data_IF_693345421039
#
_entry.id   IF_693345421039
#
_cell.length_a   1.000
_cell.length_b   1.000
_cell.length_c   1.000
_cell.angle_alpha   90.00
_cell.angle_beta   90.00
_cell.angle_gamma   90.00
#
_symmetry.space_group_name_H-M   'P 1'
#
loop_
_entity.id
_entity.type
_entity.pdbx_description
1 polymer ?
#
# COMPACT_ATOMS: atom_id res chain seq x y z
N UNK A 1 23.84 -21.50 -15.93
CA UNK A 1 22.93 -20.24 -15.67
C UNK A 1 22.38 -19.97 -16.90
N UNK A 2 20.98 -19.87 -17.49
CA UNK A 2 20.10 -19.75 -17.96
C UNK A 2 19.60 -18.57 -17.75
N UNK A 3 20.11 -17.14 -17.87
CA UNK A 3 19.70 -15.72 -17.54
C UNK A 3 18.15 -15.76 -18.87
N UNK A 4 17.22 -15.47 -18.39
CA UNK A 4 15.38 -15.19 -19.08
C UNK A 4 16.30 -13.69 -19.76
N UNK A 5 15.37 -13.36 -20.55
CA UNK A 5 15.90 -12.65 -21.34
C UNK A 5 15.22 -11.27 -20.85
N UNK A 6 15.92 -9.84 -20.62
CA UNK A 6 15.56 -8.48 -20.46
C UNK A 6 13.98 -7.99 -20.68
N UNK A 7 13.09 -8.30 -19.96
CA UNK A 7 11.98 -7.96 -20.25
C UNK A 7 11.56 -6.20 -20.27
N UNK A 8 10.87 -5.94 -21.38
CA UNK A 8 10.96 -4.40 -21.52
C UNK A 8 9.94 -3.83 -20.66
N UNK A 9 10.37 -2.69 -19.03
CA UNK A 9 9.57 -2.62 -18.64
C UNK A 9 8.28 -1.56 -19.13
N UNK A 10 7.15 -1.94 -18.63
CA UNK A 10 6.04 -0.31 -19.30
C UNK A 10 6.01 0.34 -18.21
N UNK A 11 6.03 1.51 -18.46
CA UNK A 11 5.38 2.87 -17.49
C UNK A 11 4.02 2.91 -17.18
N UNK A 12 3.62 2.60 -16.07
CA UNK A 12 2.10 2.45 -16.01
C UNK A 12 1.28 4.14 -15.06
N UNK A 13 0.67 4.84 -16.07
CA UNK A 13 -0.01 6.32 -15.49
C UNK A 13 -1.69 5.80 -15.57
N UNK A 14 -1.81 6.57 -14.05
CA UNK A 14 -3.31 6.93 -14.16
C UNK A 14 -3.52 8.51 -14.07
N UNK A 15 -4.79 8.81 -14.41
CA UNK A 15 -5.32 9.85 -14.32
C UNK A 15 -6.46 10.13 -12.78
N UNK A 16 -6.86 8.39 -12.19
CA UNK A 16 -7.38 8.33 -11.39
C UNK A 16 -6.51 8.36 -10.02
N UNK A 17 -6.76 8.34 -8.45
CA UNK A 17 -6.22 8.54 -7.71
C UNK A 17 -6.92 6.84 -7.25
N UNK A 18 -6.05 6.12 -6.62
CA UNK A 18 -6.04 4.95 -6.11
C UNK A 18 -6.88 3.93 -7.38
N UNK A 19 -6.31 4.20 -8.43
CA UNK A 19 -6.71 3.22 -9.41
C UNK A 19 -5.69 1.90 -9.22
N UNK A 20 -4.51 2.14 -8.88
CA UNK A 20 -3.61 0.82 -8.40
C UNK A 20 -3.63 1.57 -6.67
N UNK A 21 -3.51 0.45 -5.67
CA UNK A 21 -2.71 0.87 -4.46
C UNK A 21 -2.40 -0.63 -3.55
N UNK A 22 -1.38 -0.65 -2.64
CA UNK A 22 -1.20 -1.50 -1.85
C UNK A 22 -1.76 -0.96 -0.44
N UNK A 23 -2.28 -2.41 -0.14
CA UNK A 23 -2.65 -2.49 1.20
C UNK A 23 -1.80 -3.48 2.65
N UNK A 24 -1.68 -2.29 3.57
CA UNK A 24 -1.15 -3.03 4.83
C UNK A 24 -1.40 -3.65 6.23
N UNK A 25 -0.91 -4.40 7.07
CA UNK A 25 -1.93 -3.94 8.45
C UNK A 25 -0.86 -3.44 9.16
N UNK A 26 -0.01 -2.75 10.05
CA UNK A 26 0.46 -2.39 10.77
C UNK A 26 -0.01 -2.53 12.20
N UNK A 27 0.86 -3.48 13.30
CA UNK A 27 1.15 -3.52 14.53
C UNK A 27 1.79 -4.77 15.03
N UNK A 28 1.08 -5.04 16.09
CA UNK A 28 0.46 -4.36 17.14
C UNK A 28 1.43 -3.24 17.86
N UNK A 29 0.49 -1.92 17.87
CA UNK A 29 1.05 -0.96 18.44
C UNK A 29 0.69 -0.80 19.96
N UNK A 30 0.48 0.33 20.91
CA UNK A 30 -0.15 0.60 21.91
C UNK A 30 -1.42 0.65 21.83
N UNK A 31 -2.07 0.01 22.52
CA UNK A 31 -3.92 0.46 22.62
C UNK A 31 -4.60 1.69 22.59
N UNK A 32 -5.03 2.11 21.55
CA UNK A 32 -5.24 3.22 21.11
C UNK A 32 -6.55 3.20 22.05
N UNK A 33 -7.27 4.38 21.26
CA UNK A 33 -8.96 4.30 21.58
C UNK A 33 -9.50 3.21 20.86
N UNK A 34 -10.78 2.77 21.46
CA UNK A 34 -11.43 1.47 21.32
C UNK A 34 -10.83 0.09 21.10
N UNK A 35 -9.85 0.08 22.31
CA UNK A 35 -8.82 -0.78 22.09
C UNK A 35 -8.27 -1.55 20.76
N UNK A 36 -8.50 -0.35 19.62
CA UNK A 36 -7.76 -0.49 18.40
C UNK A 36 -5.92 -0.98 18.56
N UNK A 37 -5.51 -1.68 18.08
CA UNK A 37 -4.19 -2.01 18.00
C UNK A 37 -3.51 -2.10 16.32
N UNK A 38 -4.00 -1.93 15.78
CA UNK A 38 -3.69 -2.32 14.42
C UNK A 38 -4.14 -0.96 13.60
N UNK A 39 -3.33 -0.79 12.26
CA UNK A 39 -3.64 0.41 11.78
C UNK A 39 -4.08 -0.37 10.08
N UNK A 40 -4.74 -0.08 9.55
CA UNK A 40 -4.94 -0.72 7.94
C UNK A 40 -4.23 0.74 7.54
N UNK A 41 -2.96 0.59 6.22
CA UNK A 41 -2.20 1.74 5.55
C UNK A 41 -2.77 1.10 3.90
N UNK A 42 -3.52 2.02 3.27
CA UNK A 42 -3.51 2.23 1.96
C UNK A 42 -2.56 3.15 1.08
N UNK A 43 -1.70 2.84 0.47
CA UNK A 43 -0.61 3.87 -0.69
C UNK A 43 -0.96 3.28 -1.91
N UNK A 44 -1.31 4.50 -2.31
CA UNK A 44 -1.83 5.04 -3.81
C UNK A 44 -0.12 5.07 -4.59
N UNK A 45 -0.11 3.82 -5.99
CA UNK A 45 1.07 3.79 -6.39
C UNK A 45 1.59 4.94 -7.34
N UNK A 46 0.49 5.67 -7.41
CA UNK A 46 0.56 6.94 -9.25
C UNK A 46 1.24 8.30 -8.12
N UNK A 47 0.14 8.47 -7.25
CA UNK A 47 0.50 9.89 -6.27
C UNK A 47 1.39 9.58 -5.32
N UNK A 48 1.51 8.46 -4.92
CA UNK A 48 2.34 8.09 -3.60
C UNK A 48 1.27 8.65 -2.33
N UNK A 49 0.17 8.76 -2.34
CA UNK A 49 -0.76 9.37 -1.06
C UNK A 49 -0.81 8.04 -0.25
N UNK A 50 -0.93 8.15 0.71
CA UNK A 50 -0.45 7.36 2.02
C UNK A 50 -2.60 7.80 3.00
N UNK A 51 -3.32 6.72 3.39
CA UNK A 51 -4.21 6.76 3.81
C UNK A 51 -3.55 5.32 5.05
N UNK A 52 -4.24 5.97 6.43
CA UNK A 52 -4.15 5.00 7.39
C UNK A 52 -5.37 5.10 8.47
N UNK A 53 -5.41 4.11 8.54
CA UNK A 53 -7.43 3.95 9.70
C UNK A 53 -7.19 3.04 10.62
N UNK A 54 -7.30 3.06 11.39
CA UNK A 54 -7.53 2.12 13.03
C UNK A 54 -8.61 1.05 12.54
N UNK A 55 -7.75 -0.45 13.20
CA UNK A 55 -8.73 -1.54 12.78
C UNK A 55 -9.26 -2.08 13.87
N UNK A 56 -10.56 -2.27 14.41
CA UNK A 56 -11.09 -2.16 15.75
C UNK A 56 -11.66 -3.62 15.67
#
# INVERSE_FOLDING_TARGET
>A
MHLAPPSELKSLSSPWPFAWWAMDILGPFTTGLHRNKFLIVGVDYFTKWVEAEPLS
#
